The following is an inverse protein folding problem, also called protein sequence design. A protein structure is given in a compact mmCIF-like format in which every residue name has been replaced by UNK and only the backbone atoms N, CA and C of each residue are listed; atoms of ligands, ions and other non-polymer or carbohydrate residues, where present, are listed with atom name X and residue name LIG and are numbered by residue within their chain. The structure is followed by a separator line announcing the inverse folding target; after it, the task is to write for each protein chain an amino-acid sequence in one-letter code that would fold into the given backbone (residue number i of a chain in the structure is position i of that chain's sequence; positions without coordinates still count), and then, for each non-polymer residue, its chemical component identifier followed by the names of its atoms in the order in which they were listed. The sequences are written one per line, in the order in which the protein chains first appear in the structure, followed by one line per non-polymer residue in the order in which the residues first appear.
data_IF_175602083767
#
_entry.id   IF_175602083767
#
_cell.length_a   1.000
_cell.length_b   1.000
_cell.length_c   1.000
_cell.angle_alpha   90.00
_cell.angle_beta   90.00
_cell.angle_gamma   90.00
#
_symmetry.space_group_name_H-M   'P 1'
#
loop_
_entity.id
_entity.type
_entity.pdbx_description
1 polymer ?
#
# COMPACT_ATOMS: atom_id res chain seq x y z
N UNK A 1 -72.30 -11.11 22.36
CA UNK A 1 -71.35 -11.47 21.75
C UNK A 1 -70.63 -11.64 20.46
N UNK A 2 -69.29 -10.72 20.25
CA UNK A 2 -68.93 -10.33 19.33
C UNK A 2 -67.39 -10.80 19.73
N UNK A 3 -66.76 -11.89 19.15
CA UNK A 3 -65.04 -12.23 19.28
C UNK A 3 -64.71 -11.19 18.42
N UNK A 4 -63.61 -10.97 18.87
CA UNK A 4 -62.45 -10.41 18.04
C UNK A 4 -61.21 -11.45 18.17
N UNK A 5 -61.25 -12.19 16.80
CA UNK A 5 -60.16 -13.11 16.42
C UNK A 5 -58.71 -12.04 16.63
N UNK A 6 -57.82 -11.97 17.60
CA UNK A 6 -56.53 -11.72 17.34
C UNK A 6 -55.78 -12.01 16.63
N UNK A 7 -55.68 -11.64 15.02
CA UNK A 7 -54.36 -11.84 14.42
C UNK A 7 -53.08 -12.00 15.06
N UNK A 8 -52.10 -12.68 15.56
CA UNK A 8 -50.74 -12.59 16.08
C UNK A 8 -50.29 -13.16 14.65
N UNK A 9 -49.74 -11.56 14.51
CA UNK A 9 -48.87 -11.60 12.71
C UNK A 9 -47.58 -11.82 13.62
N UNK A 10 -46.76 -13.22 13.77
CA UNK A 10 -45.73 -13.61 13.70
C UNK A 10 -44.28 -13.10 13.30
N UNK A 11 -44.07 -12.10 13.35
CA UNK A 11 -43.35 -11.27 12.29
C UNK A 11 -41.65 -11.96 12.64
N UNK A 12 -41.30 -13.01 11.46
CA UNK A 12 -39.98 -13.46 11.15
C UNK A 12 -39.07 -12.68 11.33
N UNK A 13 -38.60 -12.30 12.43
CA UNK A 13 -37.55 -11.34 12.13
C UNK A 13 -36.14 -11.85 11.81
N UNK A 14 -36.05 -12.62 10.37
CA UNK A 14 -34.49 -12.98 9.69
C UNK A 14 -33.50 -11.98 10.50
N UNK A 15 -32.46 -12.27 11.25
CA UNK A 15 -31.62 -11.69 11.89
C UNK A 15 -30.35 -11.65 10.77
N UNK A 16 -30.75 -10.62 9.79
CA UNK A 16 -29.44 -10.61 8.52
C UNK A 16 -28.38 -10.57 9.43
N UNK A 17 -27.60 -11.54 9.50
CA UNK A 17 -25.82 -11.15 10.15
C UNK A 17 -24.91 -10.64 9.33
N UNK A 18 -25.09 -8.74 9.52
CA UNK A 18 -24.03 -8.45 9.00
C UNK A 18 -22.99 -9.04 9.55
N UNK A 19 -21.89 -9.76 9.18
CA UNK A 19 -20.51 -9.90 9.67
C UNK A 19 -19.78 -9.19 9.53
N UNK A 20 -19.64 -8.32 10.80
CA UNK A 20 -18.44 -7.55 10.95
C UNK A 20 -17.38 -8.34 10.89
N UNK A 21 -16.22 -7.23 10.36
CA UNK A 21 -14.67 -6.96 10.32
C UNK A 21 -14.24 -8.13 11.41
N UNK A 22 -13.77 -8.91 10.95
CA UNK A 22 -13.13 -10.22 12.24
C UNK A 22 -13.99 -10.67 12.81
N UNK A 23 -15.21 -10.99 12.43
CA UNK A 23 -16.31 -11.90 12.65
C UNK A 23 -15.86 -13.47 12.24
N UNK A 24 -16.83 -14.64 12.95
CA UNK A 24 -16.71 -15.86 12.43
C UNK A 24 -17.58 -15.78 10.89
N UNK A 25 -16.93 -16.64 9.82
CA UNK A 25 -18.01 -17.02 8.68
C UNK A 25 -17.51 -18.31 8.34
N UNK A 26 -17.75 -18.49 7.14
CA UNK A 26 -17.61 -20.29 6.77
C UNK A 26 -17.08 -20.17 5.29
N UNK A 27 -16.30 -20.59 5.18
CA UNK A 27 -15.67 -20.41 3.26
C UNK A 27 -16.43 -21.36 2.83
N UNK A 28 -16.61 -21.02 0.96
CA UNK A 28 -17.06 -22.01 0.41
C UNK A 28 -16.35 -23.26 0.55
N UNK A 29 -15.94 -23.86 0.79
CA UNK A 29 -15.16 -25.12 1.46
C UNK A 29 -15.58 -25.64 2.43
N UNK A 30 -16.46 -25.16 3.18
CA UNK A 30 -17.06 -25.57 4.21
C UNK A 30 -16.17 -25.62 6.09
N UNK A 31 -15.32 -24.60 5.64
CA UNK A 31 -14.12 -24.65 6.90
C UNK A 31 -14.93 -23.53 8.05
N UNK A 32 -14.80 -23.31 9.20
CA UNK A 32 -15.17 -22.28 10.00
C UNK A 32 -13.70 -21.26 9.96
N UNK A 33 -13.76 -19.97 9.14
CA UNK A 33 -12.77 -18.99 9.11
C UNK A 33 -13.42 -17.31 9.78
N UNK A 34 -12.41 -16.85 9.69
CA UNK A 34 -12.38 -14.67 9.87
C UNK A 34 -12.90 -14.18 8.60
N UNK A 35 -14.00 -13.14 8.70
CA UNK A 35 -13.65 -12.42 7.48
C UNK A 35 -12.95 -11.24 7.76
N UNK A 36 -11.85 -11.54 7.05
CA UNK A 36 -11.22 -10.37 6.81
C UNK A 36 -11.04 -9.64 5.87
N UNK A 37 -9.76 -8.59 5.62
CA UNK A 37 -9.99 -8.15 4.04
C UNK A 37 -9.34 -8.78 3.21
N UNK A 38 -9.83 -8.72 1.91
CA UNK A 38 -9.25 -9.66 0.63
C UNK A 38 -7.54 -9.31 0.71
N UNK A 39 -7.06 -8.43 0.84
CA UNK A 39 -5.37 -8.10 1.15
C UNK A 39 -4.81 -8.87 2.08
N UNK A 40 -5.36 -9.26 2.91
CA UNK A 40 -5.24 -10.36 3.92
C UNK A 40 -5.10 -11.86 3.55
N UNK A 41 -6.01 -12.32 2.65
CA UNK A 41 -6.02 -13.38 2.27
C UNK A 41 -5.38 -13.69 0.71
N UNK A 42 -4.11 -14.50 0.72
CA UNK A 42 -2.86 -14.30 -0.20
C UNK A 42 -3.74 -15.60 -1.04
N UNK A 43 -4.38 -16.66 -0.79
CA UNK A 43 -5.33 -17.67 -1.32
C UNK A 43 -6.25 -16.95 -2.56
N UNK A 44 -6.58 -16.08 -2.35
CA UNK A 44 -8.37 -15.72 -3.19
C UNK A 44 -7.56 -14.23 -3.48
N UNK A 45 -6.34 -13.84 -3.00
CA UNK A 45 -5.37 -12.66 -3.82
C UNK A 45 -4.81 -13.14 -4.89
N UNK A 46 -4.37 -14.37 -5.14
CA UNK A 46 -4.09 -14.83 -6.48
C UNK A 46 -4.95 -14.70 -7.24
N UNK A 47 -6.20 -15.42 -6.75
CA UNK A 47 -7.48 -15.54 -8.03
C UNK A 47 -7.53 -14.47 -8.49
N UNK A 48 -7.36 -13.22 -7.44
CA UNK A 48 -7.94 -12.10 -7.85
C UNK A 48 -6.94 -11.23 -9.27
N UNK A 49 -5.94 -11.59 -9.01
CA UNK A 49 -4.98 -11.43 -9.81
C UNK A 49 -4.80 -12.27 -11.29
N UNK A 50 -5.21 -12.87 -11.06
CA UNK A 50 -5.36 -13.84 -12.40
C UNK A 50 -6.12 -13.22 -13.71
N UNK A 51 -5.02 -13.48 -14.62
CA UNK A 51 -5.82 -12.52 -16.04
C UNK A 51 -7.09 -13.25 -16.50
N UNK A 52 -7.31 -14.33 -16.40
CA UNK A 52 -8.03 -15.19 -16.94
C UNK A 52 -9.02 -16.06 -16.28
N UNK A 53 -9.82 -15.55 -15.63
CA UNK A 53 -10.62 -16.45 -14.57
C UNK A 53 -11.59 -17.44 -14.96
N UNK A 54 -11.61 -18.67 -14.79
CA UNK A 54 -12.55 -19.19 -14.82
C UNK A 54 -13.59 -18.91 -14.47
N UNK A 55 -15.12 -19.68 -14.90
CA UNK A 55 -16.75 -19.48 -14.18
C UNK A 55 -15.96 -19.74 -12.81
N UNK A 56 -15.96 -21.08 -12.86
CA UNK A 56 -15.48 -21.66 -11.29
C UNK A 56 -14.54 -20.89 -10.28
N UNK A 57 -13.84 -20.23 -10.75
CA UNK A 57 -12.84 -19.34 -9.54
C UNK A 57 -13.74 -18.32 -9.27
N UNK A 58 -14.42 -16.96 -10.31
CA UNK A 58 -15.41 -16.37 -10.23
C UNK A 58 -16.22 -16.26 -9.14
N UNK A 59 -17.25 -17.75 -9.32
CA UNK A 59 -18.10 -18.07 -8.38
C UNK A 59 -17.83 -18.60 -7.05
N UNK A 60 -16.59 -18.93 -6.96
CA UNK A 60 -15.40 -19.22 -5.59
C UNK A 60 -15.30 -18.12 -5.14
N UNK A 61 -14.32 -16.92 -5.99
CA UNK A 61 -14.55 -15.84 -5.10
C UNK A 61 -15.60 -15.20 -4.64
N UNK A 62 -16.65 -15.15 -5.35
CA UNK A 62 -17.70 -14.33 -4.80
C UNK A 62 -18.87 -14.94 -4.26
N UNK A 63 -18.56 -16.25 -3.95
CA UNK A 63 -19.09 -17.08 -2.27
C UNK A 63 -18.39 -16.79 -1.16
N UNK A 64 -16.67 -16.42 -1.38
CA UNK A 64 -15.81 -16.37 -0.41
C UNK A 64 -16.61 -14.94 -0.11
N UNK A 65 -17.44 -13.95 -0.66
CA UNK A 65 -17.62 -12.66 0.52
C UNK A 65 -18.39 -13.01 1.54
N UNK A 66 -17.97 -12.11 2.60
CA UNK A 66 -18.25 -11.95 4.01
C UNK A 66 -18.80 -10.18 4.18
N UNK A 67 -18.33 -9.43 3.43
CA UNK A 67 -18.90 -8.14 3.86
C UNK A 67 -18.18 -7.10 2.89
N UNK A 68 -17.83 -5.73 2.83
CA UNK A 68 -17.51 -4.66 2.44
C UNK A 68 -16.62 -3.61 3.46
N UNK A 69 -15.91 -3.06 3.26
CA UNK A 69 -15.52 -1.65 4.32
C UNK A 69 -16.33 -0.67 3.73
N UNK A 70 -16.23 0.26 4.15
CA UNK A 70 -16.99 1.87 3.73
C UNK A 70 -16.22 2.50 2.35
N UNK A 71 -15.52 2.03 2.14
CA UNK A 71 -14.86 1.89 0.87
C UNK A 71 -15.20 1.14 -0.21
N UNK A 72 -16.35 0.07 -0.04
CA UNK A 72 -16.33 -0.72 -1.05
C UNK A 72 -15.57 -1.68 -1.21
N UNK A 73 -14.50 -1.93 -0.20
CA UNK A 73 -13.64 -2.99 -0.28
C UNK A 73 -14.15 -4.52 -0.15
N UNK A 74 -13.92 -5.20 -0.81
CA UNK A 74 -14.94 -6.61 -0.55
C UNK A 74 -13.86 -7.42 1.11
N UNK A 75 -14.97 -7.63 2.21
CA UNK A 75 -14.34 -8.68 2.97
C UNK A 75 -14.34 -10.06 2.26
N UNK A 76 -13.67 -11.01 2.80
CA UNK A 76 -13.39 -12.44 2.38
C UNK A 76 -13.57 -13.37 3.64
N UNK A 77 -13.82 -14.40 3.60
CA UNK A 77 -13.89 -15.69 4.30
C UNK A 77 -12.90 -16.27 4.44
N UNK A 78 -11.68 -15.94 4.72
CA UNK A 78 -10.71 -16.61 4.54
C UNK A 78 -9.95 -17.78 5.37
N UNK A 79 -9.94 -18.99 5.21
CA UNK A 79 -9.90 -20.49 6.08
C UNK A 79 -8.37 -20.75 5.66
N UNK A 80 -7.99 -22.02 6.57
CA UNK A 80 -6.71 -22.44 7.03
C UNK A 80 -6.37 -23.26 5.52
N UNK A 81 -7.20 -23.13 4.42
CA UNK A 81 -6.45 -23.78 3.32
C UNK A 81 -5.59 -23.31 2.53
N UNK A 82 -5.26 -22.26 3.13
CA UNK A 82 -3.87 -21.24 2.83
C UNK A 82 -2.43 -20.73 3.80
N UNK A 83 -3.20 -20.91 5.20
CA UNK A 83 -2.61 -20.68 6.67
C UNK A 83 -1.58 -22.24 6.61
N UNK A 84 -1.87 -23.21 6.03
CA UNK A 84 -0.40 -23.72 5.93
C UNK A 84 0.87 -24.06 5.28
N UNK A 85 1.22 -22.29 5.39
CA UNK A 85 2.14 -22.42 6.03
C UNK A 85 2.22 -22.35 7.97
N UNK A 86 1.74 -23.60 7.93
CA UNK A 86 2.72 -24.36 9.08
C UNK A 86 3.90 -24.85 9.02
N UNK A 87 4.75 -24.13 9.91
CA UNK A 87 6.10 -24.81 9.73
C UNK A 87 6.62 -25.88 9.28
N UNK A 88 6.58 -25.85 7.70
CA UNK A 88 7.73 -26.97 7.11
C UNK A 88 8.75 -25.95 7.90
N UNK A 89 9.37 -27.16 8.84
CA UNK A 89 10.75 -27.32 8.95
C UNK A 89 11.28 -27.91 7.44
N UNK A 90 11.23 -27.38 6.33
CA UNK A 90 11.37 -27.73 5.01
C UNK A 90 12.80 -27.06 4.75
N UNK A 91 13.85 -27.87 4.85
CA UNK A 91 15.10 -27.51 4.57
C UNK A 91 15.36 -26.54 3.65
N UNK A 92 15.24 -25.19 3.47
CA UNK A 92 15.84 -24.29 3.10
C UNK A 92 17.09 -23.22 4.02
N UNK A 93 17.78 -24.74 4.58
CA UNK A 93 18.90 -23.84 4.96
C UNK A 93 20.20 -23.34 3.60
N UNK A 94 19.17 -22.00 3.43
CA UNK A 94 20.17 -21.46 2.56
C UNK A 94 21.23 -20.40 3.88
N UNK A 95 21.96 -20.97 4.43
CA UNK A 95 22.32 -20.43 5.61
C UNK A 95 23.14 -18.99 5.41
N UNK A 96 22.37 -18.32 4.83
CA UNK A 96 22.74 -16.50 4.75
C UNK A 96 21.85 -15.87 4.42
N UNK A 97 20.26 -16.77 4.46
CA UNK A 97 19.32 -15.59 4.78
C UNK A 97 18.94 -15.27 6.00
N UNK A 98 19.73 -14.17 6.51
CA UNK A 98 19.08 -13.35 7.36
C UNK A 98 18.24 -12.31 7.18
N UNK A 99 16.91 -12.43 8.17
CA UNK A 99 15.80 -11.71 7.55
C UNK A 99 16.22 -10.36 8.02
N UNK A 100 16.62 -9.37 7.00
CA UNK A 100 17.27 -7.70 7.39
C UNK A 100 15.57 -6.96 7.90
N UNK A 101 16.18 -6.46 9.02
CA UNK A 101 14.75 -6.17 9.35
C UNK A 101 14.71 -4.77 8.50
N UNK A 102 15.17 -4.26 7.90
CA UNK A 102 15.08 -2.90 7.04
C UNK A 102 14.59 -3.14 5.79
N UNK A 103 13.91 -4.59 5.63
CA UNK A 103 13.07 -4.76 4.01
C UNK A 103 11.77 -5.28 4.87
N UNK A 104 10.60 -4.42 4.65
CA UNK A 104 9.02 -5.14 4.59
C UNK A 104 8.78 -6.14 4.24
N UNK A 105 8.20 -7.25 4.74
CA UNK A 105 7.80 -8.55 4.51
C UNK A 105 7.16 -8.11 2.67
N UNK A 106 7.21 -9.22 2.25
CA UNK A 106 6.77 -9.18 0.73
C UNK A 106 5.26 -8.98 0.70
N UNK A 107 4.47 -9.09 2.43
CA UNK A 107 3.22 -9.35 2.24
C UNK A 107 2.92 -8.09 3.00
N UNK A 108 3.57 -6.82 2.81
CA UNK A 108 3.39 -5.30 3.43
C UNK A 108 3.73 -4.40 2.63
N UNK A 109 4.32 -4.59 1.11
CA UNK A 109 4.70 -3.52 0.32
C UNK A 109 4.10 -3.71 -1.41
N UNK A 110 4.10 -3.01 -1.87
CA UNK A 110 3.68 -2.51 -3.18
C UNK A 110 1.92 -3.00 -3.30
N UNK A 111 1.18 -2.29 -2.29
CA UNK A 111 -0.03 -2.16 -2.12
C UNK A 111 -0.71 -1.18 -2.38
N UNK A 112 -1.20 -0.89 -3.99
CA UNK A 112 -2.24 0.47 -4.41
C UNK A 112 -3.85 -0.01 -4.88
N UNK A 113 -4.31 0.97 -3.95
CA UNK A 113 -5.78 1.05 -3.61
C UNK A 113 -6.92 0.63 -4.59
N UNK A 114 -6.41 0.42 -5.78
CA UNK A 114 -7.33 0.93 -6.83
C UNK A 114 -6.89 0.23 -8.53
N UNK A 115 -7.68 -0.19 -9.17
CA UNK A 115 -7.27 -1.51 -10.12
C UNK A 115 -7.76 -0.37 -11.39
N UNK A 116 -7.90 0.07 -12.22
CA UNK A 116 -7.93 0.66 -13.28
C UNK A 116 -7.43 1.95 -14.36
N UNK A 117 -6.89 1.93 -14.94
CA UNK A 117 -6.16 2.75 -15.72
C UNK A 117 -6.60 2.83 -17.40
N UNK A 118 -7.50 3.89 -17.95
CA UNK A 118 -7.13 4.00 -19.20
C UNK A 118 -7.32 5.48 -19.55
N UNK A 119 -6.51 5.87 -20.22
CA UNK A 119 -5.63 7.54 -21.29
C UNK A 119 -5.25 8.29 -19.94
N UNK A 120 -4.54 8.60 -19.67
CA UNK A 120 -3.92 9.43 -18.57
C UNK A 120 -4.81 10.93 -18.05
N UNK A 121 -5.26 10.39 -17.06
CA UNK A 121 -6.01 11.59 -16.29
C UNK A 121 -5.57 11.22 -14.66
N UNK A 122 -5.90 12.59 -13.68
CA UNK A 122 -5.31 12.62 -12.51
C UNK A 122 -5.29 11.35 -11.33
N UNK A 123 -4.40 10.83 -10.61
CA UNK A 123 -4.66 9.79 -10.13
C UNK A 123 -5.76 9.81 -9.42
N UNK A 124 -6.12 8.22 -8.73
CA UNK A 124 -7.29 8.94 -7.65
C UNK A 124 -6.51 9.14 -5.91
N UNK A 125 -7.13 9.53 -5.16
CA UNK A 125 -6.45 9.60 -3.75
C UNK A 125 -5.60 8.54 -3.03
N UNK A 126 -4.51 8.53 -2.48
CA UNK A 126 -4.14 7.14 -2.44
C UNK A 126 -3.73 5.97 -3.06
N UNK A 127 -3.81 6.35 -4.30
CA UNK A 127 -3.55 5.00 -5.92
C UNK A 127 -1.92 4.49 -5.40
N UNK A 128 -0.96 5.76 -5.42
CA UNK A 128 0.91 5.20 -5.21
C UNK A 128 1.07 5.85 -3.64
N UNK A 129 0.60 4.96 -2.29
CA UNK A 129 1.26 5.57 -0.99
C UNK A 129 2.61 5.14 -1.14
N UNK A 130 3.42 4.56 -2.03
CA UNK A 130 4.88 4.57 -1.66
C UNK A 130 5.30 5.80 -2.45
N UNK A 131 4.81 6.62 -2.72
CA UNK A 131 5.57 8.43 -4.02
C UNK A 131 5.46 8.59 -2.81
N UNK A 132 7.09 9.56 -3.08
CA UNK A 132 7.74 10.31 -2.00
C UNK A 132 8.42 11.65 -3.01
N UNK A 133 7.91 12.86 -2.02
CA UNK A 133 8.90 13.92 -3.22
C UNK A 133 9.84 14.96 -2.39
N UNK A 134 10.67 14.80 -2.84
CA UNK A 134 11.93 15.72 -2.63
C UNK A 134 11.81 17.13 -2.78
N UNK A 135 11.95 17.20 -1.62
CA UNK A 135 12.03 19.01 -1.28
C UNK A 135 13.38 19.15 -1.10
N UNK A 136 13.71 20.61 -2.34
CA UNK A 136 15.07 21.04 -1.92
C UNK A 136 15.14 22.82 -1.54
N UNK A 137 16.19 23.02 -0.81
CA UNK A 137 16.16 24.69 -0.46
C UNK A 137 16.73 24.60 -1.60
N UNK A 138 16.94 25.85 -2.31
CA UNK A 138 17.26 26.95 -2.99
C UNK A 138 18.66 27.90 -2.62
N UNK A 139 19.64 28.29 -3.28
CA UNK A 139 20.14 29.50 -2.44
C UNK A 139 19.87 30.71 -1.98
N UNK A 140 18.73 30.94 -2.55
CA UNK A 140 17.95 32.27 -2.00
C UNK A 140 16.60 31.69 -0.61
N UNK A 141 16.43 30.77 -0.17
CA UNK A 141 15.91 30.00 0.93
C UNK A 141 14.67 29.83 0.61
N UNK A 142 14.35 29.45 -1.27
CA UNK A 142 12.80 28.62 -1.63
C UNK A 142 12.77 27.51 -1.34
N UNK A 143 11.98 26.89 -1.00
CA UNK A 143 11.70 25.31 -0.71
C UNK A 143 11.15 25.10 -2.45
N UNK A 144 11.65 24.25 -3.95
CA UNK A 144 11.74 23.33 -4.58
C UNK A 144 11.09 22.07 -5.00
N UNK A 145 9.98 21.66 -5.15
CA UNK A 145 9.77 20.38 -5.63
C UNK A 145 11.01 20.20 -7.28
N UNK A 146 11.50 19.01 -6.95
CA UNK A 146 12.31 18.93 -8.01
C UNK A 146 12.63 17.07 -8.72
N UNK A 147 12.75 16.49 -7.72
CA UNK A 147 12.71 14.80 -7.78
C UNK A 147 11.79 14.03 -7.16
N UNK A 148 11.45 13.07 -7.26
CA UNK A 148 10.46 11.93 -6.85
C UNK A 148 11.10 10.83 -6.12
N UNK A 149 10.85 9.80 -5.55
CA UNK A 149 11.12 8.67 -5.29
C UNK A 149 10.07 7.69 -4.79
N UNK A 150 10.61 6.43 -3.71
CA UNK A 150 9.36 5.43 -3.56
C UNK A 150 10.32 5.17 -2.49
N UNK A 151 9.30 4.98 -1.67
CA UNK A 151 9.59 5.04 0.47
C UNK A 151 9.58 2.94 -0.20
N UNK A 152 10.24 2.62 0.25
CA UNK A 152 10.97 0.78 0.40
C UNK A 152 10.56 0.45 1.73
N UNK A 153 10.85 1.16 2.83
CA UNK A 153 10.72 0.52 3.81
C UNK A 153 10.06 2.26 4.77
N UNK A 154 10.24 2.56 6.35
CA UNK A 154 10.01 2.97 6.91
C UNK A 154 10.84 3.39 7.21
N UNK A 155 11.97 3.76 6.78
CA UNK A 155 13.20 4.60 6.57
C UNK A 155 13.58 5.10 5.54
N UNK A 156 13.62 4.29 4.76
CA UNK A 156 14.72 4.26 3.28
C UNK A 156 13.42 4.72 2.16
N UNK A 157 13.91 6.39 1.17
CA UNK A 157 13.49 6.12 -0.03
C UNK A 157 14.37 5.51 -1.17
N UNK A 158 13.66 5.03 -2.33
CA UNK A 158 14.49 4.81 -3.38
C UNK A 158 14.47 5.83 -4.31
N UNK A 159 15.33 6.47 -5.29
CA UNK A 159 15.33 7.84 -6.06
C UNK A 159 16.43 7.33 -7.49
N UNK A 160 16.51 8.36 -8.16
CA UNK A 160 18.02 8.82 -8.85
C UNK A 160 19.02 8.98 -8.28
N UNK A 161 19.97 8.61 -9.06
CA UNK A 161 21.62 9.34 -7.79
C UNK A 161 21.50 10.78 -8.78
N UNK A 162 21.11 11.37 -9.93
CA UNK A 162 20.86 12.70 -10.26
C UNK A 162 20.35 13.32 -9.35
N UNK A 163 19.54 13.30 -8.72
CA UNK A 163 18.42 13.47 -7.77
C UNK A 163 19.07 14.03 -6.26
N UNK A 164 19.95 13.44 -5.66
CA UNK A 164 20.55 13.55 -4.40
C UNK A 164 21.98 14.41 -4.74
N UNK A 165 22.95 13.92 -5.79
CA UNK A 165 24.06 14.48 -5.86
C UNK A 165 24.29 15.39 -7.29
N UNK A 166 25.12 16.03 -7.71
CA UNK A 166 26.12 16.54 -8.90
C UNK A 166 25.23 17.67 -9.27
N UNK A 167 24.88 17.94 -10.43
CA UNK A 167 24.39 19.18 -11.12
C UNK A 167 22.94 19.92 -10.46
N UNK A 168 22.18 18.99 -9.74
CA UNK A 168 21.41 19.33 -9.07
C UNK A 168 21.31 20.55 -7.91
N UNK A 169 22.45 20.09 -6.93
CA UNK A 169 22.45 20.60 -6.04
C UNK A 169 23.36 21.89 -6.30
N UNK A 170 23.89 22.27 -7.48
CA UNK A 170 24.16 24.02 -7.79
C UNK A 170 23.04 24.46 -8.84
N UNK A 171 22.02 23.29 -9.35
CA UNK A 171 20.99 24.27 -10.10
C UNK A 171 19.64 24.61 -9.26
N UNK A 172 19.23 23.84 -8.67
CA UNK A 172 18.01 23.64 -7.49
C UNK A 172 18.16 24.01 -5.97
N UNK A 173 19.25 23.43 -5.63
CA UNK A 173 19.47 23.61 -4.37
C UNK A 173 20.26 21.97 -3.48
N UNK A 174 20.00 22.16 -2.38
CA UNK A 174 20.50 20.94 -0.97
C UNK A 174 18.66 20.19 -1.07
N UNK A 175 18.83 18.80 -0.78
CA UNK A 175 17.68 18.48 -0.89
C UNK A 175 17.21 18.47 0.93
N UNK A 176 16.21 18.64 1.23
CA UNK A 176 16.24 19.19 2.75
C UNK A 176 15.17 18.49 3.57
N UNK A 177 14.16 17.77 3.11
CA UNK A 177 13.40 16.58 3.05
C UNK A 177 12.57 15.64 2.34
N UNK A 178 11.95 15.12 2.93
CA UNK A 178 11.23 14.04 1.72
C UNK A 178 9.65 13.94 2.48
N UNK A 179 8.52 14.69 1.23
CA UNK A 179 7.23 14.53 1.58
C UNK A 179 6.61 13.65 1.42
N UNK A 180 5.31 12.79 2.02
CA UNK A 180 5.08 11.68 1.89
C UNK A 180 3.43 11.94 2.08
N UNK A 181 2.76 10.69 1.62
CA UNK A 181 1.19 10.88 1.37
C UNK A 181 0.83 12.11 0.71
N UNK A 182 1.66 12.80 0.35
CA UNK A 182 0.78 13.85 -0.42
C UNK A 182 0.09 13.34 -1.98
N UNK A 183 -1.14 14.32 -2.28
CA UNK A 183 -1.81 13.81 -3.56
C UNK A 183 -1.70 15.39 -4.36
N UNK A 184 -2.10 16.47 -3.51
CA UNK A 184 -2.38 17.94 -4.60
C UNK A 184 -1.33 18.65 -3.77
N UNK A 185 -0.14 19.06 -4.33
CA UNK A 185 0.61 19.77 -3.92
C UNK A 185 0.58 21.48 -4.59
N UNK A 186 -0.59 21.61 -4.67
CA UNK A 186 -0.87 23.09 -5.17
C UNK A 186 -2.76 23.22 -4.23
N UNK A 187 -2.34 22.51 -3.61
CA UNK A 187 -3.86 23.26 -1.89
C UNK A 187 -2.34 22.69 -0.49
N UNK A 188 -2.75 24.26 0.00
CA UNK A 188 -2.82 24.41 1.08
C UNK A 188 -2.80 23.82 2.63
N UNK A 189 -4.20 22.68 1.72
CA UNK A 189 -5.02 22.14 2.83
C UNK A 189 -4.98 20.74 2.36
N UNK A 190 -5.83 20.11 3.81
CA UNK A 190 -5.81 18.29 3.54
C UNK A 190 -6.48 18.07 2.34
N UNK A 191 -6.20 17.21 1.18
CA UNK A 191 -7.02 16.81 0.50
C UNK A 191 -8.00 16.26 0.60
N UNK A 192 -9.15 16.72 -0.01
CA UNK A 192 -10.54 15.83 0.41
C UNK A 192 -10.94 16.06 -1.04
N UNK A 193 -12.25 15.44 -1.37
CA UNK A 193 -12.91 14.64 -2.64
C UNK A 193 -14.26 14.43 -1.36
N UNK A 194 -15.93 15.37 -2.43
CA UNK A 194 -16.54 15.28 -1.96
C UNK A 194 -17.64 13.99 -2.59
N UNK A 195 -17.98 12.90 -2.01
CA UNK A 195 -19.26 11.98 -2.35
C UNK A 195 -20.36 12.32 -2.32
N UNK A 196 -21.15 12.57 -2.84
CA UNK A 196 -22.75 12.82 -2.50
C UNK A 196 -22.74 14.12 -1.12
N UNK A 197 -23.10 13.75 0.13
CA UNK A 197 -23.32 14.72 0.84
C UNK A 197 -22.45 14.18 1.95
N UNK A 198 -21.14 13.44 1.47
CA UNK A 198 -19.85 13.29 2.35
C UNK A 198 -18.34 13.41 2.31
N UNK A 199 -17.75 14.37 2.90
CA UNK A 199 -16.84 14.47 2.37
C UNK A 199 -15.32 14.03 3.07
N UNK A 200 -14.77 13.12 2.70
CA UNK A 200 -13.62 12.05 2.55
C UNK A 200 -12.58 13.01 2.63
N UNK A 201 -11.97 13.16 3.37
CA UNK A 201 -10.30 13.96 3.29
C UNK A 201 -9.01 12.85 3.84
N UNK A 202 -8.51 12.96 2.95
CA UNK A 202 -6.88 12.30 3.09
C UNK A 202 -6.39 12.65 4.82
N UNK A 203 -5.58 11.47 4.86
CA UNK A 203 -4.55 12.01 6.50
C UNK A 203 -3.00 13.25 5.71
N UNK A 204 -2.75 13.78 6.68
CA UNK A 204 -2.11 15.16 6.56
C UNK A 204 -1.09 14.38 6.07
N UNK A 205 -0.34 15.07 5.27
CA UNK A 205 1.02 14.85 4.52
C UNK A 205 2.22 14.76 5.76
N UNK A 206 2.96 13.96 5.39
CA UNK A 206 4.68 13.47 6.50
C UNK A 206 5.43 14.57 5.71
N UNK A 207 6.18 15.43 6.30
CA UNK A 207 7.49 15.92 5.86
C UNK A 207 8.69 15.18 6.72
N UNK A 208 9.36 14.48 6.13
CA UNK A 208 10.06 13.88 6.86
C UNK A 208 11.82 14.70 6.69
N UNK A 209 12.89 14.35 8.10
CA UNK A 209 13.73 15.31 7.66
C UNK A 209 15.12 13.86 7.00
N UNK A 210 16.13 14.32 6.65
CA UNK A 210 17.10 13.52 5.38
C UNK A 210 18.55 12.68 6.85
N UNK A 211 18.81 11.90 6.88
CA UNK A 211 20.02 11.71 7.62
C UNK A 211 21.07 11.58 6.52
N UNK A 212 20.83 10.78 5.50
CA UNK A 212 21.99 10.33 4.38
C UNK A 212 21.13 10.40 3.07
N UNK A 213 22.55 10.51 2.41
CA UNK A 213 22.09 11.25 1.21
C UNK A 213 23.23 10.06 -0.02
N UNK A 214 23.14 8.75 -0.43
CA UNK A 214 23.87 7.48 -0.87
C UNK A 214 23.33 7.15 -2.09
N UNK A 215 23.85 7.81 -2.96
CA UNK A 215 24.08 7.86 -4.37
C UNK A 215 24.92 6.35 -4.43
N UNK A 216 24.94 5.31 -5.80
CA UNK A 216 25.42 4.33 -5.78
C UNK A 216 26.58 4.97 -5.92
N UNK A 217 27.37 3.56 -5.99
CA UNK A 217 28.98 4.57 -5.85
C UNK A 217 29.95 4.08 -7.36
N UNK A 218 28.85 3.86 -7.79
CA UNK A 218 29.78 3.77 -9.28
C UNK A 218 28.83 4.40 -10.27
N UNK A 219 27.91 5.70 -9.75
CA UNK A 219 27.94 6.94 -10.53
C UNK A 219 28.45 7.73 -10.73
N UNK A 220 28.38 8.08 -11.68
CA UNK A 220 29.63 9.15 -12.14
C UNK A 220 29.23 10.50 -12.28
N UNK A 221 27.85 10.70 -12.97
CA UNK A 221 27.02 12.05 -12.87
C UNK A 221 27.46 12.31 -14.79
N UNK A 222 28.00 11.51 -15.17
CA UNK A 222 28.10 11.19 -16.85
C UNK A 222 26.99 11.59 -17.80
N UNK A 223 26.99 12.09 -19.18
CA UNK A 223 25.57 11.44 -20.03
C UNK A 223 24.78 10.27 -20.17
N UNK A 224 25.50 9.30 -19.57
CA UNK A 224 25.17 7.70 -20.21
C UNK A 224 24.64 7.94 -18.47
N UNK A 225 24.29 8.25 -17.43
CA UNK A 225 23.98 8.02 -16.22
C UNK A 225 23.74 6.50 -16.14
N UNK A 226 24.97 6.39 -16.33
CA UNK A 226 24.90 4.44 -15.38
C UNK A 226 25.06 4.62 -14.21
N UNK A 227 24.30 3.76 -13.51
CA UNK A 227 23.78 3.37 -11.80
C UNK A 227 23.17 4.63 -11.39
N UNK A 228 22.45 5.29 -12.09
CA UNK A 228 21.53 6.42 -11.50
C UNK A 228 20.51 6.18 -10.34
N UNK A 229 20.66 5.34 -9.35
CA UNK A 229 20.14 4.71 -8.34
C UNK A 229 20.94 5.72 -7.17
N UNK A 230 19.97 5.90 -5.96
CA UNK A 230 20.55 6.52 -4.61
C UNK A 230 19.30 6.19 -3.21
N UNK A 231 19.52 5.55 -2.74
CA UNK A 231 18.94 5.93 -1.24
C UNK A 231 19.13 7.20 -0.89
N UNK A 232 17.78 7.73 0.10
CA UNK A 232 17.84 8.32 1.12
C UNK A 232 17.73 7.71 2.18
N UNK A 233 18.36 8.18 2.84
CA UNK A 233 17.55 7.19 4.65
C UNK A 233 17.44 8.69 5.55
N UNK A 234 16.15 8.20 5.85
CA UNK A 234 15.33 9.27 6.97
C UNK A 234 16.19 9.66 7.88
N UNK A 235 15.50 10.83 8.67
CA UNK A 235 16.38 10.76 10.04
C UNK A 235 15.25 10.34 11.04
N UNK A 236 13.98 9.91 11.07
CA UNK A 236 13.31 9.15 11.64
C UNK A 236 12.54 8.08 11.03
N UNK A 237 12.40 6.74 11.68
CA UNK A 237 10.96 5.78 10.93
C UNK A 237 9.99 6.73 10.73
N UNK A 238 8.90 6.41 9.53
CA UNK A 238 7.75 6.76 9.52
C UNK A 238 6.72 5.42 9.58
N UNK A 239 5.66 5.73 10.36
CA UNK A 239 4.31 4.66 10.27
C UNK A 239 3.80 4.57 9.54
N UNK A 240 3.91 3.51 8.59
CA UNK A 240 3.18 2.95 7.53
C UNK A 240 1.66 3.68 8.13
N UNK A 241 0.58 3.95 7.26
CA UNK A 241 -0.27 4.20 7.09
C UNK A 241 -1.40 3.91 5.94
N UNK A 242 -2.64 4.11 5.99
CA UNK A 242 -3.28 4.39 4.75
C UNK A 242 -2.48 4.89 3.53
N UNK A 243 -2.02 5.69 3.40
CA UNK A 243 -1.52 6.60 2.35
C UNK A 243 0.10 6.44 2.35
N UNK A 244 0.54 6.03 3.48
CA UNK A 244 2.19 5.72 3.42
C UNK A 244 2.61 4.12 3.65
N UNK A 245 2.66 3.65 2.66
CA UNK A 245 3.25 2.45 2.56
C UNK A 245 4.55 1.92 1.86
N UNK A 246 5.21 1.37 1.67
CA UNK A 246 6.48 0.85 1.11
C UNK A 246 5.84 -0.09 -0.16
N UNK A 247 7.12 0.23 -1.44
CA UNK A 247 7.31 -0.28 -2.49
C UNK A 247 7.64 -2.10 -2.31
N UNK A 248 6.99 -2.38 -3.14
CA UNK A 248 8.23 -3.74 -3.62
C UNK A 248 8.89 -4.21 -4.20
N UNK A 249 10.19 -4.01 -3.76
CA UNK A 249 11.70 -4.69 -4.61
C UNK A 249 11.54 -5.96 -5.21
N UNK A 250 12.02 -6.00 -6.41
CA UNK A 250 11.62 -7.59 -7.12
C UNK A 250 13.54 -8.16 -6.00
N UNK A 251 13.25 -9.36 -6.11
CA UNK A 251 14.35 -10.05 -4.66
C UNK A 251 15.84 -10.27 -5.56
N UNK A 252 15.82 -9.97 -6.58
CA UNK A 252 17.02 -9.86 -7.37
C UNK A 252 17.44 -8.55 -7.81
N UNK A 253 17.49 -7.66 -7.01
CA UNK A 253 18.10 -6.33 -7.06
C UNK A 253 18.94 -6.49 -5.76
N UNK A 254 19.90 -6.95 -6.10
CA UNK A 254 21.27 -7.13 -5.09
C UNK A 254 21.60 -5.44 -4.88
N UNK A 255 21.20 -4.46 -4.02
CA UNK A 255 21.64 -3.34 -3.86
C UNK A 255 22.52 -2.58 -3.46
N UNK A 256 24.24 -2.84 -4.10
CA UNK A 256 25.40 -2.39 -3.26
C UNK A 256 25.62 -1.02 -2.52
N UNK A 257 24.74 -0.79 -1.66
CA UNK A 257 24.93 0.26 -0.51
C UNK A 257 26.26 -0.12 0.44
N UNK A 258 26.83 -0.40 0.41
CA UNK A 258 27.67 -1.05 1.54
C UNK A 258 28.73 0.63 1.86
#
# INVERSE_FOLDING_TARGET
MWQWKVLCLHILLYKVHAQTLGGYCRTPSGESAKCINIYQCNSLLSLVRTQSRTSEQTQFLTSSKCGFNAAGVPFVCCGSGFNNVERVEGDFSNPDYTPNPSIPDRNQCGWQSQNRIYNGEQTALDEFPWMAIIQYLTPNGRRRISCAGSLINKRYIVTAAHCVTGTILDKVGQPINVRLGEYDTSSPNTDCYQESSLRFCNQPEVNVGIEALIPHPGYTGDQNRKHDIALIRLNRDVPFSGIILSNALESNISMPFS
#
